data_IF_460318637816
#
_entry.id   IF_460318637816
#
_cell.length_a   1.000
_cell.length_b   1.000
_cell.length_c   1.000
_cell.angle_alpha   90.00
_cell.angle_beta   90.00
_cell.angle_gamma   90.00
#
_symmetry.space_group_name_H-M   'P 1'
#
loop_
_entity.id
_entity.type
_entity.pdbx_description
1 polymer ?
#
# COMPACT_ATOMS: atom_id res chain seq x y z
N UNK A 1 10.19 8.31 3.25
CA UNK A 1 9.81 10.08 2.88
C UNK A 1 8.19 9.99 3.15
N UNK A 2 7.13 9.00 3.21
CA UNK A 2 6.03 8.54 2.97
C UNK A 2 5.24 10.07 3.65
N UNK A 3 5.79 9.70 5.12
CA UNK A 3 5.13 10.47 6.65
C UNK A 3 5.56 11.87 5.87
N UNK A 4 6.80 12.47 5.63
CA UNK A 4 6.78 13.85 5.33
C UNK A 4 6.30 14.40 4.36
N UNK A 5 5.88 13.44 3.18
CA UNK A 5 4.68 13.86 2.64
C UNK A 5 3.47 14.52 2.43
N UNK A 6 2.77 13.46 3.60
CA UNK A 6 1.56 13.78 4.67
C UNK A 6 1.91 14.77 5.34
N UNK A 7 2.68 15.04 5.95
CA UNK A 7 3.12 16.55 6.70
C UNK A 7 2.61 17.54 5.94
N UNK A 8 3.42 17.70 5.10
CA UNK A 8 3.65 18.76 4.08
C UNK A 8 2.08 18.58 3.15
N UNK A 9 1.17 17.94 2.80
CA UNK A 9 -0.02 17.80 2.66
C UNK A 9 -0.88 18.81 3.81
N UNK A 10 -0.78 17.87 4.54
CA UNK A 10 -1.57 18.58 5.91
C UNK A 10 -1.19 20.25 6.15
N UNK A 11 -0.26 20.49 6.46
CA UNK A 11 0.20 21.62 6.57
C UNK A 11 -0.05 22.83 5.48
N UNK A 12 -0.19 22.38 4.19
CA UNK A 12 -0.69 23.35 2.68
C UNK A 12 -1.63 23.50 2.77
N UNK A 13 -3.11 22.20 3.69
CA UNK A 13 -4.30 22.14 3.48
C UNK A 13 -4.77 23.21 4.60
N UNK A 14 -3.76 23.04 5.71
CA UNK A 14 -4.17 23.90 7.12
C UNK A 14 -4.00 25.38 6.59
N UNK A 15 -3.04 25.58 5.63
CA UNK A 15 -2.91 27.46 5.31
C UNK A 15 -4.34 27.82 4.52
N UNK A 16 -4.64 26.82 3.62
CA UNK A 16 -5.90 27.26 2.75
C UNK A 16 -6.45 27.07 3.45
N UNK A 17 -6.90 26.45 4.50
CA UNK A 17 -8.50 27.20 5.32
C UNK A 17 -8.08 27.91 5.97
N UNK A 18 -6.63 28.42 6.60
CA UNK A 18 -5.96 29.75 7.45
C UNK A 18 -6.54 30.77 6.40
N UNK A 19 -6.36 30.70 5.20
CA UNK A 19 -6.41 32.12 4.24
C UNK A 19 -7.36 32.71 4.48
N UNK A 20 -8.22 32.25 5.11
CA UNK A 20 -9.90 33.42 5.40
C UNK A 20 -9.31 34.12 6.72
N UNK A 21 -8.35 33.81 7.53
CA UNK A 21 -7.98 34.51 9.12
C UNK A 21 -7.16 35.22 8.78
N UNK A 22 -6.32 35.05 7.83
CA UNK A 22 -4.88 35.62 7.51
C UNK A 22 -5.09 36.88 6.56
N UNK A 23 -6.29 36.94 5.38
CA UNK A 23 -6.72 38.13 5.12
C UNK A 23 -6.07 37.44 3.80
N UNK A 24 -5.21 36.05 3.30
CA UNK A 24 -4.74 35.78 1.94
C UNK A 24 -5.52 35.73 0.66
N UNK A 25 -5.06 36.64 -0.45
CA UNK A 25 -5.47 36.45 -1.63
C UNK A 25 -5.93 35.01 -2.35
N UNK A 26 -6.84 35.36 -3.03
CA UNK A 26 -7.47 33.90 -3.53
C UNK A 26 -6.95 33.16 -4.22
N UNK A 27 -5.61 33.97 -5.26
CA UNK A 27 -4.70 32.74 -5.46
C UNK A 27 -3.56 31.96 -4.71
N UNK A 28 -3.48 33.02 -3.89
CA UNK A 28 -2.56 32.22 -2.68
C UNK A 28 -3.16 31.08 -2.24
N UNK A 29 -4.16 31.20 -1.84
CA UNK A 29 -5.00 29.73 -1.08
C UNK A 29 -5.39 28.87 -2.22
N UNK A 30 -5.44 28.91 -3.39
CA UNK A 30 -5.37 28.00 -4.90
C UNK A 30 -4.36 27.29 -4.34
N UNK A 31 -3.07 27.79 -4.87
CA UNK A 31 -1.97 27.87 -4.95
C UNK A 31 -1.65 26.77 -3.66
N UNK A 32 -2.13 27.10 -2.45
CA UNK A 32 -1.74 26.05 -1.55
C UNK A 32 -2.44 24.64 -1.10
N UNK A 33 -3.52 24.60 -2.28
CA UNK A 33 -4.16 23.56 -2.39
C UNK A 33 -3.97 22.95 -3.31
N UNK A 34 -3.56 23.56 -4.59
CA UNK A 34 -2.41 22.75 -5.24
C UNK A 34 -1.74 21.97 -5.38
N UNK A 35 -0.78 22.75 -4.29
CA UNK A 35 0.64 21.93 -3.40
C UNK A 35 0.34 21.30 -2.65
N UNK A 36 -1.03 21.00 -2.05
CA UNK A 36 -1.36 19.87 -0.81
C UNK A 36 -1.71 18.71 -1.60
N UNK A 37 -2.05 19.05 -2.88
CA UNK A 37 -3.08 17.90 -3.62
C UNK A 37 -1.85 17.27 -4.20
N UNK A 38 -1.00 18.08 -4.60
CA UNK A 38 0.69 17.36 -5.25
C UNK A 38 1.57 16.63 -3.85
N UNK A 39 1.61 17.02 -2.93
CA UNK A 39 2.06 16.20 -2.08
C UNK A 39 1.23 14.59 -1.44
N UNK A 40 0.13 14.79 -1.56
CA UNK A 40 -0.73 13.93 -1.20
C UNK A 40 -0.59 13.07 -2.05
N UNK A 41 -0.39 13.55 -3.25
CA UNK A 41 -0.29 11.97 -4.35
C UNK A 41 1.22 11.70 -4.35
N UNK A 42 2.41 12.42 -3.68
CA UNK A 42 3.18 11.80 -3.94
C UNK A 42 3.52 10.84 -2.80
N UNK A 43 2.83 11.27 -1.48
CA UNK A 43 2.76 9.79 -0.10
C UNK A 43 2.23 9.07 -0.20
N UNK A 44 1.36 9.05 -1.38
CA UNK A 44 0.26 7.52 -1.98
C UNK A 44 1.13 6.65 -2.84
N UNK A 45 2.10 7.56 -4.00
CA UNK A 45 2.56 6.70 -5.10
C UNK A 45 4.05 6.27 -4.42
N UNK A 46 4.68 6.83 -3.25
CA UNK A 46 5.66 6.04 -2.75
C UNK A 46 4.80 4.98 -1.29
N UNK A 47 4.06 5.45 -0.91
CA UNK A 47 2.73 4.54 -0.05
C UNK A 47 2.88 2.69 -1.17
N UNK A 48 2.57 3.05 -2.22
CA UNK A 48 2.26 2.40 -2.92
C UNK A 48 3.52 1.47 -3.67
N UNK A 49 4.58 2.31 -3.46
CA UNK A 49 6.09 1.42 -4.12
C UNK A 49 6.53 1.00 -3.15
N UNK A 50 6.32 1.46 -2.22
CA UNK A 50 6.33 0.29 -1.04
C UNK A 50 5.58 -0.87 -0.27
N UNK A 51 4.68 -0.56 -0.85
CA UNK A 51 3.91 -2.36 -0.73
C UNK A 51 4.93 -2.98 -1.21
N UNK A 52 5.55 -3.33 -0.83
CA UNK A 52 6.61 -4.72 -1.70
C UNK A 52 6.04 -5.73 -2.78
N UNK A 53 6.37 -5.12 -4.17
CA UNK A 53 5.81 -6.07 -5.27
C UNK A 53 6.85 -6.88 -5.52
N UNK A 54 7.76 -7.69 -4.46
CA UNK A 54 8.54 -8.38 -4.54
C UNK A 54 7.81 -9.69 -4.79
N UNK A 55 8.10 -10.70 -6.16
CA UNK A 55 7.61 -11.97 -5.72
C UNK A 55 7.41 -12.42 -4.64
N UNK A 56 6.44 -13.26 -4.65
CA UNK A 56 5.85 -14.12 -3.48
C UNK A 56 6.32 -15.29 -3.42
N UNK A 57 7.78 -14.92 -2.94
CA UNK A 57 8.50 -16.49 -2.77
C UNK A 57 8.46 -16.72 -1.71
N UNK A 58 8.26 -18.47 -1.82
CA UNK A 58 8.32 -19.10 -0.58
C UNK A 58 9.57 -19.93 -0.01
N UNK A 59 9.71 -19.63 1.18
CA UNK A 59 10.97 -20.27 1.82
C UNK A 59 10.64 -21.84 1.75
N UNK A 60 11.48 -22.97 2.00
CA UNK A 60 11.47 -24.23 1.85
C UNK A 60 10.59 -24.52 3.39
N UNK A 61 10.53 -24.64 4.06
CA UNK A 61 9.33 -24.56 5.28
C UNK A 61 8.24 -24.25 5.00
N UNK A 62 7.57 -23.27 4.28
CA UNK A 62 6.34 -22.59 3.72
C UNK A 62 6.11 -23.71 2.44
N UNK A 63 6.89 -23.92 1.57
CA UNK A 63 6.80 -25.09 0.50
C UNK A 63 6.53 -25.97 1.58
N UNK A 64 7.10 -26.85 1.87
CA UNK A 64 6.61 -27.86 2.31
C UNK A 64 5.34 -28.28 3.16
N UNK A 65 5.05 -27.10 4.54
CA UNK A 65 3.92 -26.80 4.54
C UNK A 65 2.83 -26.79 3.78
N UNK A 66 2.83 -26.06 1.98
CA UNK A 66 1.76 -25.57 1.70
C UNK A 66 1.13 -27.30 0.82
N UNK A 67 2.89 -28.35 0.78
CA UNK A 67 2.80 -29.49 -0.43
C UNK A 67 2.25 -30.46 1.17
N UNK A 68 2.21 -30.08 1.99
CA UNK A 68 1.66 -30.86 2.58
C UNK A 68 0.13 -30.91 2.79
N UNK A 69 -0.64 -29.64 2.95
CA UNK A 69 -1.96 -29.07 3.00
C UNK A 69 -2.76 -29.61 1.77
N UNK A 70 -1.67 -29.69 0.42
CA UNK A 70 -1.98 -30.17 -0.77
C UNK A 70 -2.14 -31.79 -0.58
N UNK A 71 -1.85 -32.22 -0.29
CA UNK A 71 -1.83 -33.57 0.28
C UNK A 71 -2.43 -34.48 1.02
N UNK A 72 -3.31 -33.34 1.66
CA UNK A 72 -4.24 -33.69 2.47
C UNK A 72 -5.90 -33.22 1.91
N UNK A 73 -5.50 -32.63 0.69
CA UNK A 73 -6.82 -32.09 -0.02
C UNK A 73 -7.33 -30.82 0.38
N UNK A 74 -6.22 -30.15 1.14
CA UNK A 74 -6.69 -28.76 1.74
C UNK A 74 -6.36 -27.14 0.97
N UNK A 75 -6.38 -27.72 -0.32
CA UNK A 75 -5.88 -26.31 -1.27
C UNK A 75 -6.46 -25.24 -1.11
N UNK A 76 -8.12 -24.98 -0.60
CA UNK A 76 -8.67 -23.57 -0.74
C UNK A 76 -7.85 -23.08 0.64
N UNK A 77 -7.68 -23.85 1.75
CA UNK A 77 -7.13 -23.67 3.17
C UNK A 77 -5.21 -22.99 2.90
N UNK A 78 -4.47 -23.62 2.11
CA UNK A 78 -3.07 -23.54 1.60
C UNK A 78 -3.06 -21.91 0.83
N UNK A 79 -4.34 -22.05 -0.10
CA UNK A 79 -4.11 -20.25 -0.78
C UNK A 79 -4.45 -19.05 0.52
N UNK A 80 -5.22 -19.38 1.52
CA UNK A 80 -5.63 -18.51 2.85
C UNK A 80 -4.13 -18.51 3.49
N UNK A 81 -3.38 -19.74 3.54
CA UNK A 81 -1.96 -19.45 4.33
C UNK A 81 -1.34 -18.81 3.56
N UNK A 82 -1.29 -19.07 2.69
CA UNK A 82 0.10 -18.02 1.32
C UNK A 82 -0.46 -16.38 1.69
N UNK A 83 -1.69 -15.98 1.86
CA UNK A 83 -2.39 -14.69 2.30
C UNK A 83 -2.06 -14.43 3.42
N UNK A 84 -1.83 -15.38 4.57
CA UNK A 84 -1.37 -14.49 5.75
C UNK A 84 -0.05 -14.67 5.60
N UNK A 85 0.93 -14.93 5.31
CA UNK A 85 2.42 -15.00 5.12
C UNK A 85 2.78 -13.63 4.64
N UNK A 86 1.95 -13.70 3.25
CA UNK A 86 2.21 -12.60 2.83
C UNK A 86 1.18 -11.63 2.38
N UNK A 87 1.35 -10.38 3.16
CA UNK A 87 0.07 -9.26 3.16
C UNK A 87 -0.43 -8.91 1.91
N UNK A 88 0.52 -8.95 1.17
CA UNK A 88 0.36 -8.32 -0.28
C UNK A 88 0.18 -9.06 -1.55
N UNK A 89 -0.11 -10.34 -0.97
CA UNK A 89 -0.28 -11.22 -1.96
C UNK A 89 -1.41 -11.23 -2.25
N UNK A 90 -1.81 -11.27 -3.73
CA UNK A 90 -3.02 -11.28 -4.61
C UNK A 90 -3.86 -12.89 -4.13
N UNK A 91 -5.26 -12.96 -4.56
CA UNK A 91 -5.69 -13.84 -3.70
C UNK A 91 -5.28 -14.97 -5.36
N UNK A 92 -5.64 -14.43 -6.98
CA UNK A 92 -4.58 -14.76 -8.11
C UNK A 92 -3.04 -15.66 -7.89
N UNK A 93 -2.26 -14.82 -7.32
CA UNK A 93 -0.71 -14.78 -6.63
C UNK A 93 -0.77 -16.03 -6.22
N UNK A 94 -1.45 -16.02 -4.78
CA UNK A 94 -1.44 -17.35 -3.84
C UNK A 94 -2.19 -18.82 -4.58
N UNK A 95 -2.82 -17.98 -5.14
CA UNK A 95 -3.40 -19.61 -6.16
C UNK A 95 -2.95 -19.60 -6.98
N UNK A 96 -2.25 -19.20 -7.70
CA UNK A 96 -0.92 -19.39 -8.80
C UNK A 96 0.14 -20.31 -8.03
N UNK A 97 0.94 -19.39 -7.12
CA UNK A 97 1.75 -20.56 -6.21
C UNK A 97 1.38 -22.08 -5.55
N UNK A 98 0.08 -21.57 -5.16
CA UNK A 98 -0.27 -23.51 -4.48
C UNK A 98 -0.41 -24.10 -5.63
N UNK A 99 -0.77 -23.83 -6.91
CA UNK A 99 -1.18 -24.64 -8.16
C UNK A 99 0.19 -25.35 -8.65
N UNK A 100 1.34 -23.94 -8.53
CA UNK A 100 2.83 -24.60 -9.23
C UNK A 100 3.62 -25.55 -8.15
N UNK A 101 3.21 -25.65 -6.95
CA UNK A 101 3.54 -26.22 -6.23
C UNK A 101 3.62 -27.97 -5.89
#
# INVERSE_FOLDING_TARGET
>A
MRTLWFILAAAFSLVAVGANWLDLPRPAALASIAAAAVFLVLGFRETYRNRVQGPVELDAEQEETIRRMKSEGNSGLAIRQVQMWHRYASAEDAARIVREL
#
